data_IF_125790516412
#
_entry.id   IF_125790516412
#
_cell.length_a   1.000
_cell.length_b   1.000
_cell.length_c   1.000
_cell.angle_alpha   90.00
_cell.angle_beta   90.00
_cell.angle_gamma   90.00
#
_symmetry.space_group_name_H-M   'P 1'
#
loop_
_entity.id
_entity.type
_entity.pdbx_description
1 polymer ?
#
# COMPACT_ATOMS: atom_id res chain seq x y z
N UNK A 1 4.25 -13.12 -0.36
CA UNK A 1 4.48 -11.71 0.39
C UNK A 1 4.07 -10.50 -0.94
N UNK A 2 3.30 -9.60 -0.51
CA UNK A 2 2.87 -8.60 -1.19
C UNK A 2 3.42 -7.44 -0.98
N UNK A 3 4.39 -6.57 -1.89
CA UNK A 3 4.73 -5.20 -2.04
C UNK A 3 4.02 -4.46 -1.96
N UNK A 4 3.57 -3.46 -1.26
CA UNK A 4 2.32 -2.32 -1.05
C UNK A 4 2.84 -1.11 -0.99
N UNK A 5 4.37 -0.80 -1.60
CA UNK A 5 4.71 0.34 -1.23
C UNK A 5 5.60 0.88 -3.05
N UNK A 6 5.81 1.95 -2.99
CA UNK A 6 6.73 3.00 -4.43
C UNK A 6 8.03 2.29 -4.22
N UNK A 7 8.24 1.74 -5.69
CA UNK A 7 9.89 1.60 -6.03
C UNK A 7 10.36 2.59 -6.57
N UNK A 8 11.83 3.13 -6.35
CA UNK A 8 12.54 4.23 -6.91
C UNK A 8 14.01 3.98 -6.53
N UNK A 9 14.95 4.14 -7.66
CA UNK A 9 16.04 4.62 -7.17
C UNK A 9 16.63 5.66 -6.24
N UNK A 10 15.81 6.62 -6.13
CA UNK A 10 16.01 7.42 -5.18
C UNK A 10 15.44 7.47 -3.94
N UNK A 11 15.52 8.38 -2.43
CA UNK A 11 15.07 8.20 -1.35
C UNK A 11 13.69 8.62 -1.12
N UNK A 12 12.52 7.91 -0.69
CA UNK A 12 11.09 7.75 -1.30
C UNK A 12 11.03 8.99 -0.82
N UNK A 13 11.53 9.81 0.78
CA UNK A 13 11.23 11.37 1.04
C UNK A 13 11.38 12.24 0.24
N UNK A 14 12.02 11.98 -0.67
CA UNK A 14 12.65 13.74 -1.44
C UNK A 14 12.08 13.09 -2.75
N UNK A 15 10.82 12.22 -3.05
CA UNK A 15 10.15 12.16 -4.25
C UNK A 15 8.58 13.05 -4.16
N UNK A 16 8.32 13.69 -5.44
CA UNK A 16 7.10 14.05 -4.78
C UNK A 16 6.22 13.32 -5.17
N UNK A 17 4.78 13.26 -4.96
CA UNK A 17 3.80 12.38 -4.63
C UNK A 17 3.64 11.81 -6.08
N UNK A 18 3.34 12.85 -7.51
CA UNK A 18 3.52 12.49 -8.76
C UNK A 18 4.58 11.23 -9.24
N UNK A 19 5.54 11.47 -8.46
CA UNK A 19 6.95 10.46 -8.83
C UNK A 19 6.68 9.06 -7.63
N UNK A 20 6.19 9.00 -6.70
CA UNK A 20 5.93 7.98 -5.73
C UNK A 20 4.63 7.06 -6.57
N UNK A 21 3.99 7.72 -7.17
CA UNK A 21 2.49 7.58 -7.93
C UNK A 21 2.82 6.91 -9.49
N UNK A 22 3.94 7.02 -9.93
CA UNK A 22 4.39 5.92 -11.18
C UNK A 22 4.33 4.50 -10.86
N UNK A 23 5.18 4.06 -9.60
CA UNK A 23 5.49 3.19 -9.86
C UNK A 23 4.27 2.31 -8.81
N UNK A 24 3.56 2.97 -7.66
CA UNK A 24 2.50 2.91 -6.74
C UNK A 24 1.45 3.49 -6.19
N UNK A 25 0.42 3.39 -6.88
CA UNK A 25 -0.97 4.52 -6.45
C UNK A 25 -2.24 3.67 -5.84
N UNK A 26 -2.79 4.24 -5.52
CA UNK A 26 -4.21 4.42 -4.61
C UNK A 26 -4.70 2.65 -5.36
N UNK A 27 -4.59 2.45 -6.08
CA UNK A 27 -5.38 1.72 -7.66
C UNK A 27 -4.97 0.57 -7.92
N UNK A 28 -3.23 0.73 -7.93
CA UNK A 28 -2.86 -0.14 -7.81
C UNK A 28 -2.18 -1.39 -6.23
N UNK A 29 -2.68 -0.72 -5.28
CA UNK A 29 -2.84 -1.02 -3.69
C UNK A 29 -4.31 -1.58 -3.79
N UNK A 30 -5.13 -1.46 -4.57
CA UNK A 30 -6.79 -1.94 -4.95
C UNK A 30 -6.22 -3.55 -5.37
N UNK A 31 -5.68 -2.95 -6.56
CA UNK A 31 -5.33 -4.59 -6.98
C UNK A 31 -4.40 -5.61 -6.64
N UNK A 32 -3.65 -5.41 -6.23
CA UNK A 32 -2.68 -5.98 -5.25
C UNK A 32 -3.54 -7.14 -4.23
N UNK A 33 -4.64 -5.56 -3.23
CA UNK A 33 -5.57 -6.53 -2.12
C UNK A 33 -6.59 -7.51 -2.97
N UNK A 34 -7.00 -6.94 -3.82
CA UNK A 34 -7.77 -7.92 -4.80
C UNK A 34 -7.24 -9.38 -5.15
N UNK A 35 -6.06 -8.94 -5.48
CA UNK A 35 -5.39 -10.40 -5.57
C UNK A 35 -4.93 -11.22 -4.40
N UNK A 36 -4.39 -10.49 -3.96
CA UNK A 36 -3.84 -11.82 -2.56
C UNK A 36 -5.44 -12.36 -2.25
N UNK A 37 -6.56 -11.34 -2.06
CA UNK A 37 -7.54 -12.33 -1.75
C UNK A 37 -8.03 -13.73 -2.92
N UNK A 38 -7.74 -13.15 -4.07
CA UNK A 38 -7.84 -14.24 -5.27
C UNK A 38 -7.22 -15.66 -5.00
N UNK A 39 -6.05 -15.34 -4.69
CA UNK A 39 -4.84 -16.53 -4.42
C UNK A 39 -5.14 -17.74 -3.48
N UNK A 40 -6.27 -17.22 -2.49
CA UNK A 40 -6.88 -18.59 -1.72
C UNK A 40 -5.42 -19.14 -0.69
N UNK A 41 -4.33 -18.34 -0.41
CA UNK A 41 -3.32 -18.31 0.47
C UNK A 41 -3.75 -18.53 1.98
N UNK A 42 -3.35 -19.21 2.58
CA UNK A 42 -3.72 -19.10 4.22
C UNK A 42 -3.24 -18.13 4.52
N UNK A 43 -2.08 -17.58 4.33
CA UNK A 43 -1.40 -16.27 4.97
C UNK A 43 -0.75 -15.43 4.00
N UNK A 44 -0.60 -13.99 3.73
CA UNK A 44 -0.63 -12.78 3.19
C UNK A 44 0.14 -12.12 3.58
N UNK A 45 1.08 -12.27 3.62
CA UNK A 45 2.34 -10.64 3.85
C UNK A 45 2.15 -9.71 3.35
N UNK A 46 2.22 -8.19 4.20
CA UNK A 46 2.17 -7.22 3.15
C UNK A 46 3.16 -6.63 3.66
N UNK A 47 4.07 -5.87 2.36
CA UNK A 47 5.43 -4.66 3.26
C UNK A 47 4.80 -3.28 3.05
N UNK A 48 5.09 -2.31 3.59
CA UNK A 48 4.74 -1.30 3.49
C UNK A 48 3.86 -0.16 4.23
N UNK A 49 3.91 -1.11 5.69
CA UNK A 49 3.05 -0.13 6.80
C UNK A 49 3.99 1.26 7.15
N UNK A 50 4.80 1.17 7.32
CA UNK A 50 5.60 2.58 7.44
C UNK A 50 5.19 3.81 6.33
N UNK A 51 5.49 3.17 5.55
CA UNK A 51 5.45 4.14 4.13
C UNK A 51 3.23 4.57 4.04
N UNK A 52 2.59 3.64 4.37
CA UNK A 52 0.77 4.31 4.37
C UNK A 52 0.75 5.34 5.68
N UNK A 53 1.89 4.63 6.74
CA UNK A 53 1.24 5.77 7.56
C UNK A 53 1.74 7.27 7.52
N UNK A 54 3.30 7.31 6.67
CA UNK A 54 3.90 8.06 6.06
C UNK A 54 3.33 9.00 5.44
N UNK A 55 2.42 8.42 4.02
CA UNK A 55 2.06 8.76 3.42
C UNK A 55 0.38 9.68 4.25
N UNK A 56 -0.06 8.84 5.14
CA UNK A 56 -1.10 9.75 5.46
C UNK A 56 -0.68 11.26 6.62
N UNK A 57 0.00 10.95 7.25
CA UNK A 57 0.59 12.06 8.46
C UNK A 57 1.36 12.98 7.86
N UNK A 58 2.05 12.79 6.75
CA UNK A 58 3.25 13.84 6.11
C UNK A 58 2.97 14.01 4.82
N UNK A 59 1.92 13.26 3.93
CA UNK A 59 1.65 13.70 2.52
C UNK A 59 0.29 13.80 2.73
N UNK A 60 -0.63 13.97 3.32
CA UNK A 60 -1.98 14.11 3.57
C UNK A 60 -2.57 12.94 2.19
N UNK A 61 -2.30 12.10 2.41
CA UNK A 61 -2.18 10.93 1.29
C UNK A 61 -3.03 9.88 2.39
N UNK A 62 -4.14 9.65 2.72
CA UNK A 62 -5.07 8.86 3.74
C UNK A 62 -5.44 7.22 3.26
N UNK A 63 -5.71 7.35 1.82
CA UNK A 63 -6.02 6.46 1.60
C UNK A 63 -5.42 5.12 1.19
N UNK A 64 -4.28 4.94 1.05
CA UNK A 64 -3.87 3.78 1.37
C UNK A 64 -3.29 3.35 2.60
N UNK A 65 -3.42 3.84 3.92
CA UNK A 65 -4.05 3.48 5.22
C UNK A 65 -5.00 3.07 5.80
N UNK A 66 -6.69 3.88 4.99
CA UNK A 66 -7.81 3.51 5.01
C UNK A 66 -7.94 1.85 4.02
N UNK A 67 -7.42 1.62 3.01
CA UNK A 67 -7.73 0.58 1.94
C UNK A 67 -7.00 -0.72 2.62
N UNK A 68 -5.76 -0.35 3.36
CA UNK A 68 -5.13 -1.71 3.79
C UNK A 68 -6.04 -2.24 5.46
N UNK A 69 -6.56 -0.68 5.83
CA UNK A 69 -7.22 -0.93 7.50
C UNK A 69 -8.68 -1.47 7.34
N UNK A 70 -9.49 -1.10 5.60
CA UNK A 70 -10.31 -1.68 6.02
C UNK A 70 -10.54 -2.97 5.11
N UNK A 71 -9.63 -3.43 4.81
CA UNK A 71 -9.08 -4.70 4.00
C UNK A 71 -8.66 -5.61 5.22
N UNK A 72 -8.37 -5.60 6.63
CA UNK A 72 -7.90 -6.42 7.51
C UNK A 72 -9.48 -6.53 8.68
N UNK A 73 -10.21 -4.99 8.29
CA UNK A 73 -11.44 -5.08 9.24
C UNK A 73 -12.42 -6.43 8.26
N UNK A 74 -12.18 -6.05 7.54
CA UNK A 74 -13.00 -7.27 6.33
C UNK A 74 -12.71 -8.42 6.44
N UNK A 75 -10.89 -8.90 6.83
CA UNK A 75 -10.61 -10.45 6.44
C UNK A 75 -10.30 -10.78 7.78
N UNK A 76 -10.99 -10.72 8.82
CA UNK A 76 -10.64 -11.28 10.22
C UNK A 76 -10.19 -12.57 10.28
N UNK A 77 -8.79 -13.21 10.40
CA UNK A 77 -7.69 -13.65 10.51
C UNK A 77 -8.48 -14.44 11.65
#
# INVERSE_FOLDING_TARGET
>A
EFQMEPWSNAPLERLSNSDLFVTFDAKQMEKNLKYAEELHMPEVYFWGAEWWYWMKETRQHPEFWNQVKQFFASHHT
#
